data_IF_327743787916
#
_entry.id   IF_327743787916
#
_cell.length_a   1.000
_cell.length_b   1.000
_cell.length_c   1.000
_cell.angle_alpha   90.00
_cell.angle_beta   90.00
_cell.angle_gamma   90.00
#
_symmetry.space_group_name_H-M   'P 1'
#
loop_
_entity.id
_entity.type
_entity.pdbx_description
1 polymer ?
#
# COMPACT_ATOMS: atom_id res chain seq x y z
N UNK A 1 16.75 -18.55 1.09
CA UNK A 1 15.31 -18.72 1.47
C UNK A 1 14.70 -17.72 0.13
N UNK A 2 13.54 -17.77 -0.45
CA UNK A 2 13.13 -16.88 -0.80
C UNK A 2 12.10 -16.26 -0.06
N UNK A 3 12.06 -14.93 0.81
CA UNK A 3 10.94 -14.18 1.42
C UNK A 3 9.61 -14.20 0.47
N UNK A 4 8.32 -14.63 0.83
CA UNK A 4 7.36 -14.28 0.49
C UNK A 4 6.08 -13.61 1.65
N UNK A 5 5.62 -12.63 1.20
CA UNK A 5 4.43 -12.24 2.13
C UNK A 5 3.56 -12.49 1.24
N UNK A 6 2.46 -13.01 2.06
CA UNK A 6 0.40 -13.07 1.68
C UNK A 6 -0.35 -12.40 2.69
N UNK A 7 -0.98 -12.22 1.46
CA UNK A 7 -2.47 -11.13 2.68
C UNK A 7 -3.61 -11.84 1.82
N UNK A 8 -4.89 -11.97 2.11
CA UNK A 8 -6.07 -12.40 1.65
C UNK A 8 -7.06 -11.07 2.22
N UNK A 9 -7.87 -11.03 1.09
CA UNK A 9 -9.30 -10.23 1.15
C UNK A 9 -9.91 -10.72 0.05
N UNK A 10 -11.54 -9.85 0.38
CA UNK A 10 -12.56 -9.99 -0.51
C UNK A 10 -11.59 -9.58 -2.14
N UNK A 11 -11.87 -10.60 -3.18
CA UNK A 11 -11.27 -9.37 -4.94
C UNK A 11 -11.99 -8.59 -5.18
N UNK A 12 -11.97 -7.66 -5.07
CA UNK A 12 -13.49 -6.63 -5.99
C UNK A 12 -12.74 -5.02 -5.21
N UNK A 13 -13.33 -4.57 -6.52
CA UNK A 13 -12.65 -3.08 -6.18
C UNK A 13 -14.10 -2.08 -6.12
N UNK A 14 -15.21 -2.84 -6.23
CA UNK A 14 -16.47 -2.49 -6.29
C UNK A 14 -16.80 -1.16 -5.30
N UNK A 15 -17.59 -0.32 -5.96
CA UNK A 15 -17.86 1.27 -5.28
C UNK A 15 -16.70 2.00 -5.03
N UNK A 16 -15.60 1.61 -5.31
CA UNK A 16 -14.11 2.37 -5.39
C UNK A 16 -14.35 3.22 -6.46
N UNK A 17 -13.34 4.78 -6.43
CA UNK A 17 -13.43 5.07 -7.61
C UNK A 17 -11.88 5.92 -7.80
N UNK A 18 -11.37 5.56 -8.61
CA UNK A 18 -10.20 6.55 -8.53
C UNK A 18 -9.84 7.91 -8.16
N UNK A 19 -8.82 8.16 -7.89
CA UNK A 19 -7.48 7.27 -7.66
C UNK A 19 -7.45 6.51 -6.86
N UNK A 20 -8.22 5.37 -6.24
CA UNK A 20 -8.52 4.17 -5.58
C UNK A 20 -7.77 4.78 -3.70
N UNK A 21 -8.00 5.60 -3.26
CA UNK A 21 -7.49 5.85 -2.27
C UNK A 21 -7.50 4.82 -1.24
N UNK A 22 -7.34 4.74 0.34
CA UNK A 22 -7.06 3.94 1.12
C UNK A 22 -7.90 3.15 1.99
N UNK A 23 -9.15 4.22 1.88
CA UNK A 23 -10.24 3.97 2.29
C UNK A 23 -10.00 3.98 3.89
N UNK A 24 -9.24 4.33 4.18
CA UNK A 24 -8.76 4.91 6.10
C UNK A 24 -8.05 5.73 5.96
N UNK A 25 -7.16 6.27 6.79
CA UNK A 25 -6.49 7.39 7.51
C UNK A 25 -4.98 6.43 7.70
N UNK A 26 -4.07 6.17 6.83
CA UNK A 26 -2.91 5.75 7.56
C UNK A 26 -1.96 6.19 8.18
N UNK A 27 -1.15 6.24 9.24
CA UNK A 27 -0.03 7.47 9.85
C UNK A 27 0.87 7.64 8.98
N UNK A 28 1.37 6.63 8.13
CA UNK A 28 2.23 6.84 6.50
C UNK A 28 2.23 7.37 5.78
N UNK A 29 0.53 7.71 5.81
CA UNK A 29 -0.12 8.55 4.25
C UNK A 29 -0.05 9.75 4.67
N UNK A 30 -0.40 10.43 6.33
CA UNK A 30 -0.53 11.92 6.51
C UNK A 30 0.08 12.79 5.66
N UNK A 31 1.62 12.96 5.52
CA UNK A 31 2.15 12.96 4.82
C UNK A 31 2.06 13.82 3.20
N UNK A 32 1.80 12.39 2.66
CA UNK A 32 1.16 12.87 1.33
C UNK A 32 -0.29 13.06 1.07
N UNK A 33 -1.39 12.88 2.24
CA UNK A 33 -2.15 13.23 2.14
C UNK A 33 -3.25 14.02 2.38
N UNK A 34 -2.53 15.28 2.59
CA UNK A 34 -2.78 16.95 2.47
C UNK A 34 -4.05 17.20 2.06
N UNK A 35 -4.70 16.31 0.60
CA UNK A 35 -5.26 16.80 -0.24
C UNK A 35 -6.55 15.37 -0.03
N UNK A 36 -6.31 14.12 0.45
CA UNK A 36 -7.00 12.89 0.60
C UNK A 36 -8.31 13.19 1.23
N UNK A 37 -9.66 12.70 0.27
CA UNK A 37 -10.71 13.07 0.35
C UNK A 37 -10.93 12.02 1.76
N UNK A 38 -11.85 12.99 2.70
CA UNK A 38 -11.67 12.56 4.31
C UNK A 38 -12.80 11.10 4.60
N UNK A 39 -13.68 10.82 3.50
CA UNK A 39 -14.40 9.68 3.49
C UNK A 39 -14.12 8.64 2.15
N UNK A 40 -13.10 8.09 1.82
CA UNK A 40 -12.63 6.91 0.84
C UNK A 40 -13.65 5.88 1.26
N UNK A 41 -14.49 5.32 0.07
CA UNK A 41 -15.02 4.01 0.72
C UNK A 41 -14.05 3.00 1.18
N UNK A 42 -14.37 1.91 1.84
CA UNK A 42 -13.33 0.94 2.75
C UNK A 42 -12.96 0.03 1.19
N UNK A 43 -11.29 -0.07 1.21
CA UNK A 43 -10.45 -0.29 0.45
C UNK A 43 -9.81 -1.50 0.90
N UNK A 44 -10.61 -2.76 1.15
CA UNK A 44 -9.83 -3.46 1.44
C UNK A 44 -8.81 -4.66 0.72
N UNK A 45 -8.86 -4.46 -0.56
CA UNK A 45 -6.95 -4.29 -1.39
C UNK A 45 -6.00 -3.50 -0.95
N UNK A 46 -6.19 -2.64 -0.61
CA UNK A 46 -5.37 -1.62 -0.18
C UNK A 46 -5.02 -1.85 1.45
N UNK A 47 -5.38 -2.91 2.28
CA UNK A 47 -5.12 -2.93 3.59
C UNK A 47 -3.98 -4.29 3.39
N UNK A 48 -4.98 -5.32 1.87
CA UNK A 48 -4.30 -6.31 2.04
C UNK A 48 -2.80 -6.37 1.21
N UNK A 49 -2.78 -5.46 0.37
CA UNK A 49 -1.47 -4.82 0.33
C UNK A 49 -0.26 -4.57 1.56
N UNK A 50 -0.49 -3.41 2.13
CA UNK A 50 -0.25 -3.13 3.18
C UNK A 50 0.36 -4.27 3.96
N UNK A 51 -0.80 -5.18 4.06
CA UNK A 51 -0.67 -6.63 5.26
C UNK A 51 0.60 -7.47 4.81
N UNK A 52 0.37 -7.57 3.34
CA UNK A 52 1.85 -8.76 2.31
C UNK A 52 3.14 -7.89 2.49
N UNK A 53 3.18 -6.47 2.24
CA UNK A 53 4.31 -5.65 2.33
C UNK A 53 5.17 -6.03 4.06
N UNK A 54 4.14 -6.29 4.73
CA UNK A 54 4.14 -6.35 6.45
C UNK A 54 5.06 -7.96 6.70
N UNK A 55 4.03 -8.85 5.91
CA UNK A 55 4.51 -9.86 5.89
C UNK A 55 5.80 -10.77 5.40
N UNK A 56 6.25 -9.61 4.55
CA UNK A 56 7.63 -10.00 3.60
C UNK A 56 8.51 -9.64 4.47
N UNK A 57 8.65 -8.66 5.95
CA UNK A 57 9.17 -8.29 6.89
C UNK A 57 9.51 -6.97 6.29
N UNK A 58 9.40 -6.13 5.78
CA UNK A 58 9.51 -4.68 5.00
C UNK A 58 9.19 -3.54 5.75
N UNK A 59 10.02 -3.03 6.74
CA UNK A 59 10.00 -2.38 7.74
C UNK A 59 9.02 -2.42 9.06
N UNK A 60 9.46 -3.65 9.23
CA UNK A 60 8.78 -4.32 10.60
C UNK A 60 8.34 -3.12 11.30
N UNK A 61 9.76 -2.64 12.30
CA UNK A 61 10.32 -2.30 13.45
C UNK A 61 9.24 -0.76 13.46
N UNK A 62 8.85 -0.17 12.48
CA UNK A 62 8.25 1.08 12.54
C UNK A 62 6.49 0.80 11.71
N UNK A 63 6.11 -0.36 11.75
CA UNK A 63 5.00 -0.90 11.06
C UNK A 63 4.02 -0.22 11.81
N UNK A 64 2.73 0.72 11.42
CA UNK A 64 1.67 1.25 11.79
C UNK A 64 2.11 2.63 12.48
N UNK A 65 3.17 3.02 12.26
CA UNK A 65 3.76 4.86 12.82
C UNK A 65 4.11 5.31 11.47
N UNK A 66 3.57 6.87 11.62
CA UNK A 66 4.01 7.96 10.65
C UNK A 66 5.21 7.37 9.31
N UNK A 67 6.50 6.77 10.26
CA UNK A 67 7.54 6.52 9.44
C UNK A 67 7.81 5.40 9.01
N UNK A 68 6.63 4.59 9.09
CA UNK A 68 6.09 2.96 7.95
C UNK A 68 6.89 2.97 6.47
N UNK A 69 7.71 2.79 6.15
CA UNK A 69 8.07 3.06 4.90
C UNK A 69 8.66 1.33 4.42
N UNK A 70 8.15 0.52 3.99
CA UNK A 70 7.77 -0.56 3.55
C UNK A 70 9.23 -0.65 2.31
N UNK A 71 8.83 0.53 1.18
CA UNK A 71 9.78 0.59 -0.12
C UNK A 71 11.67 0.57 0.30
N UNK A 72 11.74 1.13 1.61
CA UNK A 72 12.99 1.75 1.95
C UNK A 72 13.98 0.63 2.13
N UNK A 73 13.71 -0.62 2.19
CA UNK A 73 14.04 -1.81 2.49
C UNK A 73 14.14 -2.53 0.93
N UNK A 74 13.55 -1.97 -0.02
CA UNK A 74 13.55 -2.51 -1.47
C UNK A 74 14.69 -1.55 -2.07
N UNK A 75 14.61 -0.39 -1.66
CA UNK A 75 15.24 0.66 -3.02
C UNK A 75 15.81 1.52 -2.29
N UNK A 76 17.03 2.44 -2.19
CA UNK A 76 17.79 3.42 -1.78
C UNK A 76 17.41 5.10 -2.39
N UNK A 77 17.20 5.69 -1.29
CA UNK A 77 17.12 7.35 -1.45
C UNK A 77 17.97 7.16 -2.60
N UNK A 78 17.32 8.18 -3.60
CA UNK A 78 17.69 8.73 -4.82
C UNK A 78 18.15 7.84 -6.32
N UNK A 79 17.49 6.27 -5.38
CA UNK A 79 16.95 5.18 -6.87
C UNK A 79 15.80 5.29 -7.43
N UNK A 80 16.17 4.72 -8.29
CA UNK A 80 14.50 4.87 -9.67
C UNK A 80 13.70 3.99 -9.35
N UNK A 81 12.55 3.70 -8.64
CA UNK A 81 11.50 2.71 -9.19
C UNK A 81 10.71 2.94 -10.05
N UNK A 82 10.16 1.57 -10.94
CA UNK A 82 9.70 1.30 -11.94
C UNK A 82 8.02 0.84 -11.64
N UNK A 83 7.02 1.68 -11.84
CA UNK A 83 5.66 1.25 -11.91
C UNK A 83 5.75 -0.02 -12.91
N UNK A 84 5.61 -0.81 -12.89
CA UNK A 84 4.94 -1.43 -14.13
C UNK A 84 3.62 -1.92 -14.04
N UNK A 85 2.65 -1.23 -14.90
CA UNK A 85 1.36 -1.89 -15.00
C UNK A 85 1.35 -3.24 -15.33
N UNK A 86 0.74 -4.33 -15.17
CA UNK A 86 0.26 -5.09 -16.52
C UNK A 86 -0.67 -4.56 -17.35
N UNK A 87 -0.83 -4.71 -18.53
CA UNK A 87 -1.74 -4.16 -18.94
C UNK A 87 -2.60 -5.17 -19.50
N UNK A 88 -3.63 -5.57 -18.66
CA UNK A 88 -4.98 -7.04 -18.71
C UNK A 88 -5.82 -6.20 -19.60
N UNK A 89 -6.13 -6.70 -20.70
CA UNK A 89 -7.21 -6.12 -22.09
C UNK A 89 -8.47 -7.61 -21.50
N UNK A 90 -9.94 -7.13 -21.46
CA UNK A 90 -10.53 -7.84 -21.30
C UNK A 90 -11.30 -8.22 -22.53
#
# INVERSE_FOLDING_TARGET
>A
MIRVGLARTRPGYERLRPPYGPGKAYPELHHLSANAPIADPPNPVYAAIRAALRALGLDASRFGTSEWNPLGDLVALGKRVVLKPNLIRH
#
